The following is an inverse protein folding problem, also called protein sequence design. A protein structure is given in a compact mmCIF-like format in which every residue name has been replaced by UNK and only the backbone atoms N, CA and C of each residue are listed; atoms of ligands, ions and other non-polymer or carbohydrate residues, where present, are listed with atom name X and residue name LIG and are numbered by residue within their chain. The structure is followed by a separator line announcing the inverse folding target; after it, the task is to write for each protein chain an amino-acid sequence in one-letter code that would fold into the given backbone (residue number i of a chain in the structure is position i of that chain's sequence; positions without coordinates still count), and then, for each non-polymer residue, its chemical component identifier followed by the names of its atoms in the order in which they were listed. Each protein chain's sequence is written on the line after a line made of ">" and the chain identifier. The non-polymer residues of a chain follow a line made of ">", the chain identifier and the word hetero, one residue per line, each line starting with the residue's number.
data_IF_395416192260
#
_entry.id   IF_395416192260
#
_cell.length_a   1.000
_cell.length_b   1.000
_cell.length_c   1.000
_cell.angle_alpha   90.00
_cell.angle_beta   90.00
_cell.angle_gamma   90.00
#
_symmetry.space_group_name_H-M   'P 1'
#
loop_
_entity.id
_entity.type
_entity.pdbx_description
1 polymer ?
#
# COMPACT_ATOMS: atom_id res chain seq x y z
N UNK A 1 -7.66 0.77 -2.13
CA UNK A 1 -7.51 1.03 -3.68
C UNK A 1 -7.34 0.21 -4.06
N UNK A 2 -8.34 0.45 -5.35
CA UNK A 2 -8.42 -1.37 -6.50
C UNK A 2 -7.41 -0.74 -7.47
N UNK A 3 -6.33 -1.85 -8.13
CA UNK A 3 -5.11 -1.25 -8.99
C UNK A 3 -5.38 -1.76 -10.09
N UNK A 4 -5.62 -3.26 -10.99
CA UNK A 4 -6.44 -3.64 -11.53
C UNK A 4 -6.84 -5.22 -11.47
N UNK A 5 -7.10 -5.89 -12.16
CA UNK A 5 -8.00 -7.21 -12.52
C UNK A 5 -7.01 -8.16 -13.32
N UNK A 6 -6.12 -8.61 -12.63
CA UNK A 6 -5.02 -9.91 -12.98
C UNK A 6 -5.71 -10.53 -13.68
N UNK A 7 -5.01 -11.58 -14.96
CA UNK A 7 -5.61 -12.82 -15.87
C UNK A 7 -5.93 -13.84 -15.29
N UNK A 8 -5.55 -13.94 -13.59
CA UNK A 8 -5.92 -15.15 -12.84
C UNK A 8 -7.57 -15.21 -12.98
N UNK A 9 -8.22 -13.41 -13.01
CA UNK A 9 -9.22 -13.37 -12.37
C UNK A 9 -8.97 -13.06 -11.10
N UNK A 10 -7.98 -12.64 -10.19
CA UNK A 10 -8.19 -11.89 -8.83
C UNK A 10 -7.48 -10.66 -8.88
N UNK A 11 -8.04 -9.69 -8.23
CA UNK A 11 -7.91 -7.84 -7.62
C UNK A 11 -6.82 -7.57 -7.80
N UNK A 12 -5.70 -6.88 -7.83
CA UNK A 12 -4.67 -6.65 -6.87
C UNK A 12 -5.23 -5.27 -6.04
N UNK A 13 -5.25 -5.24 -5.12
CA UNK A 13 -6.14 -4.22 -4.36
C UNK A 13 -4.68 -4.21 -3.17
N UNK A 14 -5.10 -2.70 -2.53
CA UNK A 14 -4.31 -2.18 -2.05
C UNK A 14 -4.73 -0.74 -0.71
N UNK A 15 -3.85 -0.36 0.67
CA UNK A 15 -4.29 0.02 0.96
C UNK A 15 -3.32 0.85 2.16
N UNK A 16 -3.26 1.87 2.92
CA UNK A 16 -2.33 1.91 4.02
C UNK A 16 -3.15 2.59 5.07
N UNK A 17 -2.08 2.75 6.29
CA UNK A 17 -2.55 3.29 7.48
C UNK A 17 -1.47 4.25 7.91
N UNK A 18 -1.57 5.30 8.85
CA UNK A 18 -1.07 6.14 9.26
C UNK A 18 -0.82 6.05 10.74
N UNK A 19 0.22 5.51 11.09
CA UNK A 19 0.71 5.75 12.65
C UNK A 19 1.70 6.42 13.25
N UNK A 20 1.58 7.06 14.69
CA UNK A 20 2.44 7.84 15.33
C UNK A 20 3.80 6.99 15.38
N UNK A 21 5.04 7.51 14.95
CA UNK A 21 6.12 6.60 15.23
C UNK A 21 7.01 6.85 13.72
N UNK A 22 8.42 6.35 14.21
CA UNK A 22 9.10 6.45 12.86
C UNK A 22 10.10 5.42 12.27
N UNK A 23 10.37 5.29 11.22
CA UNK A 23 11.44 3.84 10.45
C UNK A 23 13.05 4.23 11.50
N UNK A 24 13.14 3.06 12.14
CA UNK A 24 14.27 3.06 13.10
C UNK A 24 15.55 2.29 12.04
N UNK A 25 15.21 1.28 11.06
CA UNK A 25 15.77 0.57 10.64
C UNK A 25 15.11 0.10 9.20
N UNK A 26 15.83 -0.49 8.09
CA UNK A 26 15.05 -1.06 6.68
C UNK A 26 15.05 0.08 5.94
N UNK A 27 14.42 -0.73 4.93
CA UNK A 27 14.30 0.59 2.99
C UNK A 27 13.07 1.12 3.84
N UNK A 28 13.08 2.17 3.09
CA UNK A 28 11.58 2.57 2.81
C UNK A 28 10.97 1.89 2.02
N UNK A 29 9.38 1.60 1.74
CA UNK A 29 8.82 1.26 0.59
C UNK A 29 8.42 1.99 -0.62
N UNK A 30 8.28 3.39 -0.16
CA UNK A 30 8.54 4.13 -1.47
C UNK A 30 10.66 4.70 -1.45
N UNK A 31 11.17 4.06 -2.90
CA UNK A 31 12.29 4.94 -3.59
C UNK A 31 12.14 5.83 -4.65
N UNK A 32 12.73 6.84 -4.18
CA UNK A 32 12.41 7.31 -5.35
C UNK A 32 13.73 7.96 -5.82
N UNK A 33 14.05 7.18 -7.19
CA UNK A 33 15.42 7.71 -8.01
C UNK A 33 15.05 8.08 -9.35
N UNK A 34 15.68 9.33 -9.54
CA UNK A 34 15.49 10.30 -10.48
C UNK A 34 14.04 10.58 -10.83
N UNK A 35 13.23 11.16 -10.58
CA UNK A 35 11.95 11.29 -10.55
C UNK A 35 10.65 10.17 -10.90
N UNK A 36 11.53 8.90 -10.61
CA UNK A 36 10.63 7.68 -10.83
C UNK A 36 10.56 7.07 -9.46
N UNK A 37 9.64 7.06 -9.17
CA UNK A 37 8.89 6.35 -7.52
C UNK A 37 8.90 4.66 -8.32
N UNK A 38 9.63 3.83 -7.59
CA UNK A 38 9.79 2.55 -7.07
C UNK A 38 9.01 2.25 -5.86
N UNK A 39 7.72 1.50 -6.12
CA UNK A 39 7.18 1.07 -4.50
C UNK A 39 7.59 -0.67 -4.06
N UNK A 40 8.49 -0.95 -3.26
CA UNK A 40 8.91 -2.06 -2.79
C UNK A 40 8.65 -2.56 -1.81
N UNK A 41 7.38 -3.54 -1.61
CA UNK A 41 6.83 -4.16 -0.68
C UNK A 41 7.92 -5.36 0.07
N UNK A 42 7.67 -5.70 0.78
CA UNK A 42 8.20 -6.70 1.47
C UNK A 42 7.12 -7.86 1.47
N UNK A 43 7.72 -9.11 0.90
CA UNK A 43 6.06 -11.03 1.65
C UNK A 43 5.95 -10.66 2.88
N UNK A 44 5.07 -10.24 3.45
CA UNK A 44 4.44 -10.93 4.61
C UNK A 44 3.24 -11.93 4.95
N UNK A 45 3.12 -11.99 3.72
CA UNK A 45 2.15 -13.94 4.07
C UNK A 45 1.78 -14.06 2.33
N UNK A 46 1.68 -15.20 1.80
CA UNK A 46 1.76 -15.36 0.18
C UNK A 46 1.11 -14.70 -0.06
N UNK A 47 -0.04 -14.27 0.30
CA UNK A 47 -0.69 -13.26 -1.05
C UNK A 47 -0.83 -11.58 -0.43
N UNK A 48 0.22 -11.42 0.40
CA UNK A 48 -0.12 -10.00 1.35
C UNK A 48 1.77 -9.67 1.63
N UNK A 49 1.77 -8.69 0.69
CA UNK A 49 3.03 -7.87 1.05
C UNK A 49 2.66 -6.58 1.36
N UNK A 50 3.65 -5.72 2.41
CA UNK A 50 3.93 -4.58 3.18
C UNK A 50 4.93 -3.83 2.81
N UNK A 51 4.93 -2.45 3.31
CA UNK A 51 6.25 -1.70 3.07
C UNK A 51 5.90 -0.55 4.17
N UNK A 52 6.77 -0.20 4.89
CA UNK A 52 6.46 0.70 5.92
C UNK A 52 6.96 2.38 4.58
N UNK A 53 6.46 3.61 4.76
CA UNK A 53 7.31 4.49 4.06
C UNK A 53 7.29 5.90 5.37
N UNK A 54 8.33 6.77 4.79
CA UNK A 54 8.15 8.07 5.04
C UNK A 54 7.07 9.46 3.84
N UNK A 55 7.11 8.38 3.04
CA UNK A 55 6.60 9.17 2.17
C UNK A 55 4.57 9.06 2.68
N UNK A 56 4.27 10.03 3.30
CA UNK A 56 2.61 10.27 3.90
C UNK A 56 1.57 11.12 2.89
N UNK A 57 0.88 10.66 2.41
CA UNK A 57 -0.32 10.87 1.57
C UNK A 57 -1.50 10.97 2.32
N UNK A 58 -1.96 11.80 2.49
CA UNK A 58 -4.01 12.37 3.23
C UNK A 58 -3.47 12.57 4.37
N UNK A 59 -2.62 13.08 5.15
CA UNK A 59 -2.43 13.54 6.71
C UNK A 59 -3.32 14.27 7.09
N UNK A 60 -4.19 13.73 8.53
CA UNK A 60 -5.11 15.43 8.74
C UNK A 60 -4.31 16.18 9.55
N UNK A 61 -4.66 17.24 9.34
CA UNK A 61 -3.64 18.67 10.11
C UNK A 61 -3.63 18.46 11.53
N UNK A 62 -4.30 17.37 12.37
CA UNK A 62 -4.45 16.98 13.80
C UNK A 62 -2.60 16.39 14.48
N UNK A 63 -2.57 15.64 12.88
CA UNK A 63 -0.46 15.09 13.14
C UNK A 63 0.36 15.60 12.81
N UNK A 64 -0.52 16.82 11.85
CA UNK A 64 0.93 17.68 11.57
C UNK A 64 2.50 17.90 12.63
N UNK A 65 3.62 17.84 12.50
CA UNK A 65 4.57 17.96 13.56
C UNK A 65 4.84 16.97 14.23
N UNK A 66 4.11 15.75 14.18
CA UNK A 66 4.21 14.11 15.03
C UNK A 66 5.44 13.68 13.87
N UNK A 67 6.16 12.78 14.46
CA UNK A 67 6.90 11.89 13.70
C UNK A 67 5.80 10.91 13.21
N UNK A 68 5.09 10.45 12.20
CA UNK A 68 4.16 9.85 11.49
C UNK A 68 5.03 9.02 10.44
N UNK A 69 4.47 7.60 10.39
CA UNK A 69 4.88 6.21 9.12
C UNK A 69 3.30 6.16 8.75
N UNK A 70 3.81 5.77 7.35
CA UNK A 70 2.90 4.94 6.51
C UNK A 70 3.23 3.16 6.79
N UNK A 71 1.93 2.72 7.03
CA UNK A 71 1.99 1.33 6.67
C UNK A 71 1.25 0.80 5.54
N UNK A 72 1.73 0.39 4.68
CA UNK A 72 1.12 0.31 2.79
C UNK A 72 1.54 -1.43 2.97
N UNK A 73 0.00 -1.80 2.05
CA UNK A 73 -0.12 -3.48 1.97
C UNK A 73 -0.81 -3.64 0.51
N UNK A 74 -0.27 -4.41 0.24
CA UNK A 74 -1.19 -4.69 -1.57
C UNK A 74 -1.68 -6.93 -0.91
N UNK A 75 -2.33 -6.97 -1.96
CA UNK A 75 -2.89 -8.24 -1.73
C UNK A 75 -3.75 -8.26 -3.06
N UNK A 76 -4.13 -9.91 -3.21
CA UNK A 76 -4.95 -10.25 -4.39
C UNK A 76 -6.01 -10.89 -3.91
N UNK A 77 -7.33 -10.15 -4.11
CA UNK A 77 -8.33 -10.79 -3.75
C UNK A 77 -9.29 -10.95 -4.80
N UNK A 78 -10.32 -12.19 -4.92
CA UNK A 78 -11.67 -12.62 -5.79
C UNK A 78 -12.48 -11.66 -5.44
N UNK A 79 -13.56 -11.29 -6.79
CA UNK A 79 -14.81 -10.77 -6.47
C UNK A 79 -15.74 -11.73 -5.33
N UNK A 80 -15.86 -10.55 -4.51
CA UNK A 80 -16.69 -10.92 -3.15
C UNK A 80 -17.81 -10.36 -3.17
N UNK A 81 -18.79 -9.13 -3.91
CA UNK A 81 -19.94 -9.16 -4.24
C UNK A 81 -20.42 -9.85 -4.74
N UNK A 82 -22.11 -9.55 -3.90
CA UNK A 82 -23.33 -10.70 -4.93
C UNK A 82 -23.46 -9.95 -6.26
N UNK A 83 -23.17 -8.60 -6.30
CA UNK A 83 -23.41 -8.29 -7.88
C UNK A 83 -22.37 -8.89 -9.04
N UNK A 84 -22.92 -8.87 -9.78
CA UNK A 84 -22.05 -9.28 -11.19
C UNK A 84 -20.98 -7.97 -10.98
N UNK A 85 -19.94 -9.31 -11.12
CA UNK A 85 -18.40 -8.10 -11.60
C UNK A 85 -18.33 -7.38 -12.80
N UNK A 86 -18.19 -6.41 -12.63
CA UNK A 86 -17.85 -5.32 -13.67
C UNK A 86 -17.33 -5.48 -15.02
N UNK A 87 -17.62 -5.82 -16.23
CA UNK A 87 -16.82 -5.81 -17.25
C UNK A 87 -15.29 -4.81 -17.54
N UNK A 88 -14.25 -5.02 -17.51
CA UNK A 88 -13.36 -4.48 -17.89
C UNK A 88 -13.22 -3.79 -19.05
#
# INVERSE_FOLDING_TARGET
>A
MHWCREPSGLYLTGGWFHFVGRIVSGADAHEHEDGTGVIQYQQFSPDVEVGLSRHISLLPKTFSGLAVSQLEFQTRVPWVLADVEPAP
#
